data_IF_967678232332
#
_entry.id   IF_967678232332
#
_cell.length_a   1.000
_cell.length_b   1.000
_cell.length_c   1.000
_cell.angle_alpha   90.00
_cell.angle_beta   90.00
_cell.angle_gamma   90.00
#
_symmetry.space_group_name_H-M   'P 1'
#
loop_
_entity.id
_entity.type
_entity.pdbx_description
1 polymer ?
#
# COMPACT_ATOMS: atom_id res chain seq x y z
N UNK A 1 -17.48 -21.21 -17.97
CA UNK A 1 -17.08 -21.11 -16.92
C UNK A 1 -16.53 -19.56 -16.37
N UNK A 2 -16.69 -18.55 -15.29
CA UNK A 2 -16.73 -17.35 -15.26
C UNK A 2 -15.23 -18.00 -14.17
N UNK A 3 -13.91 -17.02 -14.31
CA UNK A 3 -13.20 -16.94 -13.38
C UNK A 3 -13.66 -16.34 -11.99
N UNK A 4 -13.65 -16.79 -10.86
CA UNK A 4 -13.45 -16.34 -9.21
C UNK A 4 -12.46 -15.69 -9.13
N UNK A 5 -12.14 -14.05 -8.93
CA UNK A 5 -11.01 -13.54 -8.24
C UNK A 5 -11.42 -13.24 -6.92
N UNK A 6 -10.44 -14.14 -6.02
CA UNK A 6 -10.26 -14.29 -4.60
C UNK A 6 -9.73 -12.79 -3.81
N UNK A 7 -8.97 -12.78 -4.43
CA UNK A 7 -7.86 -11.34 -4.20
C UNK A 7 -7.28 -10.40 -5.48
N UNK A 8 -7.19 -9.09 -5.21
CA UNK A 8 -6.34 -8.47 -6.03
C UNK A 8 -4.94 -7.67 -5.64
N UNK A 9 -4.02 -7.82 -6.21
CA UNK A 9 -3.12 -6.45 -5.77
C UNK A 9 -2.98 -5.74 -7.12
N UNK A 10 -2.56 -4.42 -6.34
CA UNK A 10 -2.67 -3.03 -7.40
C UNK A 10 -1.13 -2.72 -6.90
N UNK A 11 -0.37 -2.72 -8.22
CA UNK A 11 1.03 -1.78 -7.85
C UNK A 11 1.34 -0.66 -8.43
N UNK A 12 1.39 0.09 -7.41
CA UNK A 12 1.64 1.74 -7.62
C UNK A 12 0.60 2.13 -6.16
N UNK A 13 0.69 2.80 -5.56
CA UNK A 13 -0.03 3.38 -4.35
C UNK A 13 -0.36 4.85 -4.61
N UNK A 14 -0.12 5.88 -5.70
CA UNK A 14 -0.35 6.86 -5.78
C UNK A 14 -1.65 6.90 -6.53
N UNK A 15 -2.36 7.89 -6.67
CA UNK A 15 -3.85 8.60 -7.13
C UNK A 15 -4.77 7.10 -7.75
N UNK A 16 -4.26 6.58 -8.71
CA UNK A 16 -5.09 6.42 -9.86
C UNK A 16 -4.94 4.59 -9.00
N UNK A 17 -3.81 4.32 -8.67
CA UNK A 17 -3.55 2.37 -7.42
C UNK A 17 -4.60 3.16 -6.29
N UNK A 18 -4.38 3.49 -5.64
CA UNK A 18 -5.90 3.95 -4.52
C UNK A 18 -7.18 3.83 -5.02
N UNK A 19 -7.60 4.44 -6.43
CA UNK A 19 -8.81 4.35 -6.80
C UNK A 19 -8.94 3.11 -6.74
N UNK A 20 -8.48 2.32 -8.08
CA UNK A 20 -8.42 1.15 -8.48
C UNK A 20 -8.91 0.07 -7.52
N UNK A 21 -7.99 0.27 -6.26
CA UNK A 21 -8.06 -0.76 -4.78
C UNK A 21 -9.35 -0.46 -4.30
N UNK A 22 -9.65 0.72 -4.52
CA UNK A 22 -11.08 1.02 -3.44
C UNK A 22 -11.73 0.87 -4.63
N UNK A 23 -12.27 0.86 -6.03
CA UNK A 23 -13.71 0.30 -6.20
C UNK A 23 -13.49 -1.23 -6.67
N UNK A 24 -12.56 -1.64 -6.20
CA UNK A 24 -12.71 -3.73 -5.99
C UNK A 24 -12.54 -3.68 -4.70
N UNK A 25 -11.93 -2.63 -3.38
CA UNK A 25 -12.64 -3.46 -2.46
C UNK A 25 -13.93 -2.76 -2.10
N UNK A 26 -14.82 -1.48 -2.79
CA UNK A 26 -15.93 -1.30 -2.44
C UNK A 26 -17.28 -2.46 -2.91
N UNK A 27 -16.41 -3.21 -4.36
CA UNK A 27 -16.81 -4.47 -4.80
C UNK A 27 -16.42 -5.75 -3.92
N UNK A 28 -16.43 -5.33 -2.67
CA UNK A 28 -16.07 -6.56 -1.69
C UNK A 28 -15.16 -7.84 -2.29
N UNK A 29 -13.86 -7.16 -3.12
CA UNK A 29 -13.04 -8.20 -3.55
C UNK A 29 -11.97 -7.35 -2.61
N UNK A 30 -11.13 -8.50 -1.58
CA UNK A 30 -9.83 -8.12 -0.70
C UNK A 30 -8.88 -7.93 -1.75
N UNK A 31 -8.72 -6.64 -1.77
CA UNK A 31 -7.56 -5.67 -2.24
C UNK A 31 -5.92 -5.41 -1.60
N UNK A 32 -4.36 -5.65 -2.14
CA UNK A 32 -3.50 -5.43 -1.48
C UNK A 32 -3.05 -4.05 -2.37
N UNK A 33 -2.72 -3.21 -1.89
CA UNK A 33 -2.06 -1.78 -2.46
C UNK A 33 -0.46 -1.87 -2.17
N UNK A 34 0.22 -1.90 -3.55
CA UNK A 34 1.62 -2.50 -2.88
C UNK A 34 2.80 -1.08 -3.91
N UNK A 35 3.29 -0.63 -2.91
CA UNK A 35 4.70 0.31 -3.22
C UNK A 35 5.84 0.58 -3.43
N UNK A 36 6.38 1.02 -3.59
CA UNK A 36 8.14 0.77 -3.42
C UNK A 36 8.34 1.42 -1.74
N UNK A 37 8.86 0.61 -1.00
CA UNK A 37 9.52 0.87 0.37
C UNK A 37 10.13 2.56 0.57
N UNK A 38 10.07 3.12 1.18
CA UNK A 38 10.92 4.31 1.59
C UNK A 38 12.69 4.11 1.63
N UNK A 39 13.11 4.92 1.23
CA UNK A 39 14.46 5.00 0.97
C UNK A 39 15.10 6.03 2.57
N UNK A 40 14.08 7.11 2.72
CA UNK A 40 14.65 7.90 3.58
C UNK A 40 13.34 8.04 5.14
N UNK A 41 14.48 8.36 5.87
CA UNK A 41 12.84 8.77 7.36
C UNK A 41 12.61 9.69 7.03
N UNK A 42 11.22 10.33 7.44
CA UNK A 42 11.30 11.52 7.62
C UNK A 42 11.53 11.99 9.30
N UNK A 43 11.56 13.32 9.08
CA UNK A 43 12.07 13.84 10.56
C UNK A 43 11.40 13.34 11.94
N UNK A 44 10.07 13.10 11.74
CA UNK A 44 8.89 12.58 12.91
C UNK A 44 9.61 11.36 13.08
N UNK A 45 10.03 10.43 12.11
CA UNK A 45 10.29 8.95 11.77
C UNK A 45 11.88 9.14 13.05
N UNK A 46 12.54 9.67 12.86
CA UNK A 46 13.83 10.53 13.46
C UNK A 46 13.95 10.60 14.61
N UNK A 47 13.29 11.29 14.93
CA UNK A 47 12.90 11.91 15.80
C UNK A 47 12.16 10.54 17.22
N UNK A 48 11.22 9.72 16.41
CA UNK A 48 10.76 8.50 17.42
C UNK A 48 11.39 6.90 17.30
N UNK A 49 13.00 7.61 17.01
CA UNK A 49 13.73 6.63 16.43
C UNK A 49 13.38 5.36 15.93
N UNK A 50 12.75 5.51 15.01
CA UNK A 50 12.88 4.29 13.92
C UNK A 50 13.49 3.97 12.61
N UNK A 51 13.49 2.86 12.27
CA UNK A 51 14.50 2.82 11.27
C UNK A 51 13.70 2.27 9.94
N UNK A 52 14.57 1.73 8.78
CA UNK A 52 14.06 1.83 7.70
C UNK A 52 13.79 0.38 7.57
N UNK A 53 14.01 -0.45 8.65
CA UNK A 53 13.59 -1.42 8.99
C UNK A 53 11.67 -1.63 9.46
N UNK A 54 11.40 -0.60 9.86
CA UNK A 54 10.35 -0.58 10.66
C UNK A 54 9.09 -0.70 9.81
N UNK A 55 8.05 -1.37 10.18
CA UNK A 55 6.83 -1.78 9.24
C UNK A 55 5.89 -0.23 9.30
N UNK A 56 6.04 0.32 10.39
CA UNK A 56 5.04 1.60 10.46
C UNK A 56 6.26 2.07 8.69
N UNK A 57 7.70 2.67 9.21
CA UNK A 57 8.23 3.03 7.75
C UNK A 57 8.11 2.38 6.51
N UNK A 58 8.27 0.99 6.17
CA UNK A 58 8.09 0.23 5.14
C UNK A 58 6.68 0.31 4.62
N UNK A 59 5.78 0.69 5.21
CA UNK A 59 4.08 0.38 5.01
C UNK A 59 3.60 2.21 4.69
N UNK A 60 4.50 3.07 4.49
CA UNK A 60 4.26 4.22 4.86
C UNK A 60 3.91 4.82 2.76
N UNK A 61 2.60 5.26 2.70
CA UNK A 61 2.08 5.38 1.21
C UNK A 61 2.15 7.03 1.05
N UNK A 62 3.01 7.58 0.02
CA UNK A 62 3.16 8.95 -0.54
C UNK A 62 1.99 9.31 -1.17
#
# INVERSE_FOLDING_TARGET
MSIRIKRVGVLGAGVMGQGIAAHLANAGIPSYLFDIAPGELTPEEEAAGLTLGDRKVRNRIS
#
